data_IF_292420463519
#
_entry.id   IF_292420463519
#
_cell.length_a   1.000
_cell.length_b   1.000
_cell.length_c   1.000
_cell.angle_alpha   90.00
_cell.angle_beta   90.00
_cell.angle_gamma   90.00
#
_symmetry.space_group_name_H-M   'P 1'
#
loop_
_entity.id
_entity.type
_entity.pdbx_description
1 polymer ?
#
# COMPACT_ATOMS: atom_id res chain seq x y z
N UNK A 1 12.01 26.42 -48.32
CA UNK A 1 12.33 26.48 -47.14
C UNK A 1 10.99 26.21 -46.02
N UNK A 2 11.07 25.22 -45.55
CA UNK A 2 9.97 24.61 -44.34
C UNK A 2 10.67 24.25 -43.49
N UNK A 3 10.80 25.18 -42.39
CA UNK A 3 10.95 24.78 -41.21
C UNK A 3 10.38 23.78 -40.21
N UNK A 4 10.07 22.27 -39.95
CA UNK A 4 9.38 21.46 -39.30
C UNK A 4 10.24 21.71 -37.82
N UNK A 5 9.09 22.32 -36.98
CA UNK A 5 9.82 22.53 -35.37
C UNK A 5 8.43 21.20 -35.00
N UNK A 6 9.79 20.29 -34.67
CA UNK A 6 9.56 19.03 -33.78
C UNK A 6 9.60 19.44 -32.32
N UNK A 7 8.30 19.47 -32.05
CA UNK A 7 7.87 19.26 -30.57
C UNK A 7 8.53 18.41 -29.86
N UNK A 8 9.61 18.60 -28.68
CA UNK A 8 9.85 17.71 -27.91
C UNK A 8 8.99 18.17 -26.48
N UNK A 9 8.49 16.38 -26.49
CA UNK A 9 7.58 16.92 -25.08
C UNK A 9 8.71 16.55 -24.51
N UNK A 10 8.40 17.44 -22.56
CA UNK A 10 9.61 17.43 -22.20
C UNK A 10 9.01 16.19 -21.09
N UNK A 11 9.80 15.23 -21.08
CA UNK A 11 9.87 14.64 -19.83
C UNK A 11 9.71 15.64 -18.42
N UNK A 12 8.58 16.21 -17.99
CA UNK A 12 9.04 16.87 -16.68
C UNK A 12 9.97 15.76 -15.43
N UNK A 13 10.87 15.93 -15.50
CA UNK A 13 11.82 15.21 -14.22
C UNK A 13 11.44 15.57 -12.97
N UNK A 14 10.57 14.25 -11.90
CA UNK A 14 10.34 14.43 -10.23
C UNK A 14 11.24 15.52 -9.79
N UNK A 15 11.10 16.22 -9.38
CA UNK A 15 12.07 17.09 -8.73
C UNK A 15 12.50 16.34 -7.05
N UNK A 16 13.26 15.46 -7.32
CA UNK A 16 13.88 15.02 -6.17
C UNK A 16 14.55 16.26 -5.16
N UNK A 17 13.42 16.61 -4.44
CA UNK A 17 14.19 17.78 -3.66
C UNK A 17 15.18 16.67 -2.15
N UNK A 18 16.03 17.23 -2.11
CA UNK A 18 16.95 16.19 -1.14
C UNK A 18 16.80 16.21 0.33
N UNK A 19 15.59 16.11 0.71
CA UNK A 19 15.24 15.90 2.14
C UNK A 19 15.93 14.20 2.85
N UNK A 20 17.13 14.26 3.09
CA UNK A 20 17.73 12.70 3.76
C UNK A 20 17.42 12.35 4.86
N UNK A 21 17.52 11.46 5.10
CA UNK A 21 16.97 10.69 6.05
C UNK A 21 18.93 10.86 6.84
N UNK A 22 19.82 11.70 6.35
CA UNK A 22 21.19 12.11 6.59
C UNK A 22 20.73 12.36 7.88
N UNK A 23 21.33 12.14 9.04
CA UNK A 23 21.21 12.73 10.20
C UNK A 23 20.35 12.49 11.30
N UNK A 24 19.12 11.51 10.71
CA UNK A 24 18.21 11.49 11.73
C UNK A 24 18.35 9.82 12.24
N UNK A 25 18.40 9.94 13.45
CA UNK A 25 18.62 8.11 13.84
C UNK A 25 16.99 7.53 13.45
N UNK A 26 17.46 5.77 12.59
CA UNK A 26 16.43 5.57 12.45
C UNK A 26 16.55 4.28 12.79
N UNK A 27 15.30 3.87 13.78
CA UNK A 27 15.53 2.54 14.60
C UNK A 27 14.58 1.86 13.89
N UNK A 28 13.22 1.79 13.53
CA UNK A 28 12.68 1.22 12.28
C UNK A 28 12.15 1.80 10.70
N UNK A 29 11.55 1.02 10.04
CA UNK A 29 11.00 1.23 8.74
C UNK A 29 9.81 0.55 8.75
N UNK A 30 8.57 1.01 8.86
CA UNK A 30 7.62 0.39 8.51
C UNK A 30 7.08 0.47 7.07
N UNK A 31 6.15 -0.50 6.51
CA UNK A 31 5.66 -0.18 5.50
C UNK A 31 3.97 -0.44 5.26
N UNK A 32 3.56 -0.42 4.74
CA UNK A 32 1.90 -0.53 4.09
C UNK A 32 3.04 -1.98 3.32
N UNK A 33 1.37 -2.96 2.91
CA UNK A 33 2.16 -4.01 2.09
C UNK A 33 1.23 -4.41 0.46
N UNK A 34 -0.15 -3.89 0.20
CA UNK A 34 -0.42 -3.87 -1.20
C UNK A 34 0.12 -2.27 -1.86
N UNK A 35 0.88 -2.70 -3.01
CA UNK A 35 1.44 -1.46 -4.15
C UNK A 35 2.39 -0.95 -3.20
N UNK A 36 3.04 -1.35 -1.98
CA UNK A 36 3.94 -0.37 -1.33
C UNK A 36 5.33 -1.86 -1.45
N UNK A 37 4.80 -2.95 -0.61
CA UNK A 37 5.98 -4.45 -0.68
C UNK A 37 5.69 -5.37 -1.74
N UNK A 38 4.11 -5.52 -2.43
CA UNK A 38 3.41 -6.17 -3.01
C UNK A 38 2.60 -5.37 -4.34
N UNK A 39 3.00 -6.07 -5.68
CA UNK A 39 2.32 -5.72 -6.58
C UNK A 39 1.17 -6.26 -6.76
N UNK A 40 0.28 -6.14 -5.94
CA UNK A 40 -1.10 -6.43 -5.94
C UNK A 40 -2.29 -5.60 -6.32
N UNK A 41 -1.57 -4.29 -6.65
CA UNK A 41 -2.59 -3.34 -7.41
C UNK A 41 -3.42 -4.03 -8.64
N UNK A 42 -3.04 -4.80 -9.79
CA UNK A 42 -3.67 -4.89 -10.93
C UNK A 42 -4.62 -6.25 -10.40
N UNK A 43 -3.36 -6.79 -9.42
CA UNK A 43 -4.48 -8.02 -9.27
C UNK A 43 -6.01 -7.51 -8.35
N UNK A 44 -5.87 -6.71 -7.76
CA UNK A 44 -7.25 -6.54 -7.23
C UNK A 44 -8.08 -5.53 -8.19
N UNK A 45 -7.41 -4.84 -9.40
CA UNK A 45 -8.76 -4.39 -10.40
C UNK A 45 -9.22 -5.45 -11.04
N UNK A 46 -8.72 -6.68 -11.18
CA UNK A 46 -8.81 -8.04 -11.95
C UNK A 46 -10.18 -8.55 -11.05
N UNK A 47 -9.83 -8.49 -9.99
CA UNK A 47 -10.74 -9.84 -8.91
C UNK A 47 -11.57 -8.66 -8.75
N UNK A 48 -11.60 -7.30 -8.98
CA UNK A 48 -13.30 -6.93 -8.38
C UNK A 48 -14.02 -6.47 -9.71
N UNK A 49 -12.93 -6.66 -10.97
CA UNK A 49 -13.88 -6.62 -12.21
C UNK A 49 -14.75 -7.99 -12.48
N UNK A 50 -13.77 -9.09 -11.56
CA UNK A 50 -14.95 -10.54 -11.31
C UNK A 50 -15.72 -10.72 -10.91
N UNK A 51 -15.28 -9.97 -9.67
CA UNK A 51 -16.68 -10.02 -8.64
C UNK A 51 -18.15 -9.13 -8.92
N UNK A 52 -17.87 -8.20 -9.96
CA UNK A 52 -19.03 -7.40 -10.00
C UNK A 52 -19.58 -7.95 -11.28
N UNK A 53 -19.19 -8.98 -12.24
CA UNK A 53 -19.71 -9.31 -13.16
C UNK A 53 -20.48 -10.34 -13.02
N UNK A 54 -19.97 -11.56 -11.77
CA UNK A 54 -20.20 -12.39 -10.79
C UNK A 54 -21.69 -12.46 -10.43
N UNK A 55 -22.17 -10.52 -9.80
CA UNK A 55 -23.53 -10.59 -9.14
C UNK A 55 -24.03 -9.58 -9.89
N UNK A 56 -23.79 -9.81 -11.36
CA UNK A 56 -24.66 -9.04 -11.96
C UNK A 56 -24.69 -7.41 -11.78
N UNK A 57 -23.37 -6.73 -11.36
CA UNK A 57 -23.01 -5.08 -11.00
C UNK A 57 -22.70 -4.64 -11.91
N UNK A 58 -22.83 -3.17 -12.54
CA UNK A 58 -22.00 -2.31 -13.48
C UNK A 58 -20.43 -2.66 -13.07
N UNK A 59 -19.26 -2.74 -14.33
CA UNK A 59 -18.12 -1.97 -13.76
C UNK A 59 -17.97 -1.27 -12.86
N UNK A 60 -17.14 -0.86 -12.60
CA UNK A 60 -16.73 0.49 -11.21
C UNK A 60 -15.57 1.13 -12.08
N UNK A 61 -15.54 2.28 -11.88
CA UNK A 61 -14.39 3.44 -12.44
C UNK A 61 -13.78 3.13 -11.73
N UNK A 62 -12.44 3.43 -12.01
CA UNK A 62 -10.82 3.00 -11.29
C UNK A 62 -10.67 4.24 -9.64
N UNK A 63 -11.40 5.03 -9.75
CA UNK A 63 -11.48 5.61 -8.29
C UNK A 63 -12.43 4.77 -7.76
N UNK A 64 -13.38 4.18 -7.58
CA UNK A 64 -14.15 3.81 -6.54
C UNK A 64 -13.53 2.51 -6.26
N UNK A 65 -12.46 1.52 -7.46
CA UNK A 65 -12.29 0.74 -6.86
C UNK A 65 -11.20 0.87 -6.16
N UNK A 66 -10.62 2.00 -6.19
CA UNK A 66 -9.10 2.55 -5.66
C UNK A 66 -9.65 2.69 -3.71
N UNK A 67 -11.10 3.50 -4.13
CA UNK A 67 -11.72 3.82 -2.68
C UNK A 67 -11.59 1.91 -1.56
N UNK A 68 -11.85 1.13 -2.48
CA UNK A 68 -12.00 -0.49 -1.92
C UNK A 68 -10.64 -0.63 -1.85
N UNK A 69 -9.51 -0.49 -2.19
CA UNK A 69 -8.35 -1.31 -1.60
C UNK A 69 -8.19 -0.15 -0.73
N UNK A 70 -8.36 0.73 -0.43
CA UNK A 70 -7.86 1.91 0.51
C UNK A 70 -8.60 1.64 2.05
N UNK A 71 -9.96 1.11 1.92
CA UNK A 71 -11.08 0.04 2.57
C UNK A 71 -11.13 -0.69 2.91
N UNK A 72 -10.17 -1.79 1.86
CA UNK A 72 -10.26 -2.86 2.49
C UNK A 72 -11.71 -3.86 2.29
N UNK A 73 -12.17 -4.61 2.87
CA UNK A 73 -13.04 -5.28 2.38
C UNK A 73 -14.42 -4.78 3.14
N UNK A 74 -14.00 -3.52 3.54
CA UNK A 74 -15.58 -2.38 4.01
C UNK A 74 -16.02 -1.64 2.91
N UNK A 75 -15.04 -1.85 2.05
CA UNK A 75 -14.50 -0.53 0.28
C UNK A 75 -16.54 -1.05 -0.82
N UNK A 76 -16.41 -2.49 0.11
CA UNK A 76 -17.32 -2.81 -1.25
C UNK A 76 -18.48 -1.98 -1.60
N UNK A 77 -18.81 -0.91 -0.46
CA UNK A 77 -19.94 -0.77 -0.46
C UNK A 77 -19.81 0.75 -1.15
N UNK A 78 -18.72 1.42 -1.88
CA UNK A 78 -18.24 2.08 -2.95
C UNK A 78 -18.66 1.69 -4.14
N UNK A 79 -18.77 0.16 -4.64
CA UNK A 79 -19.03 -0.15 -5.70
C UNK A 79 -20.57 -0.19 -6.27
N UNK A 80 -21.47 -0.23 -5.12
CA UNK A 80 -23.01 -0.51 -5.47
C UNK A 80 -23.38 0.87 -5.55
N UNK A 81 -24.27 0.76 -7.24
CA UNK A 81 -24.54 2.12 -7.44
C UNK A 81 -25.93 2.45 -6.79
N UNK A 82 -26.11 3.77 -6.66
CA UNK A 82 -26.57 4.39 -5.51
C UNK A 82 -28.35 3.95 -5.67
N UNK A 83 -28.67 3.56 -6.88
CA UNK A 83 -29.90 3.51 -7.23
C UNK A 83 -30.10 1.69 -6.96
N UNK A 84 -29.20 1.15 -6.75
CA UNK A 84 -29.57 -0.26 -5.38
C UNK A 84 -29.61 -0.22 -4.40
N UNK A 85 -29.19 1.32 -3.41
CA UNK A 85 -28.88 1.39 -1.98
C UNK A 85 -30.16 0.52 -1.29
N UNK A 86 -31.26 0.16 -1.60
CA UNK A 86 -32.44 -0.48 -0.92
C UNK A 86 -31.70 -2.17 -0.66
N UNK A 87 -30.80 -2.51 -1.32
CA UNK A 87 -30.20 -3.63 -1.68
C UNK A 87 -28.71 -3.85 -1.16
N UNK A 88 -28.27 -2.72 -0.70
CA UNK A 88 -27.04 -2.72 -0.53
C UNK A 88 -26.33 -3.59 0.18
N UNK A 89 -26.96 -4.26 1.51
CA UNK A 89 -26.28 -5.31 1.79
C UNK A 89 -26.77 -6.75 2.00
N UNK A 90 -27.73 -6.78 1.07
CA UNK A 90 -27.59 -8.04 0.43
C UNK A 90 -25.82 -8.14 -0.81
N UNK A 91 -26.48 -6.79 -1.31
CA UNK A 91 -25.21 -6.81 -3.09
C UNK A 91 -23.71 -6.94 -2.17
N UNK A 92 -23.03 -6.52 -0.95
CA UNK A 92 -22.72 -6.61 -0.02
C UNK A 92 -22.14 -7.87 0.17
N UNK A 93 -23.15 -8.62 1.26
CA UNK A 93 -22.76 -10.12 1.14
C UNK A 93 -22.26 -10.63 0.46
N UNK A 94 -23.62 -10.61 -1.12
CA UNK A 94 -23.00 -11.14 -2.14
C UNK A 94 -21.44 -11.48 -2.89
N UNK A 95 -21.19 -10.20 -2.89
CA UNK A 95 -19.63 -9.96 -3.99
C UNK A 95 -18.63 -10.25 -2.34
N UNK A 96 -18.60 -10.15 -1.41
CA UNK A 96 -17.69 -11.25 -0.18
C UNK A 96 -17.67 -12.76 -0.44
N UNK A 97 -19.30 -13.14 -0.85
CA UNK A 97 -19.09 -14.29 -1.31
C UNK A 97 -18.38 -14.82 -2.43
N UNK A 98 -18.97 -14.01 -3.56
CA UNK A 98 -18.28 -14.16 -4.66
C UNK A 98 -16.56 -14.07 -4.83
N UNK A 99 -16.00 -12.72 -4.31
CA UNK A 99 -14.72 -12.61 -3.94
C UNK A 99 -13.88 -13.81 -2.90
N UNK A 100 -14.66 -14.50 -2.26
CA UNK A 100 -14.02 -15.39 -1.68
C UNK A 100 -13.54 -16.58 -2.60
N UNK A 101 -15.13 -16.94 -3.32
CA UNK A 101 -14.51 -18.09 -4.25
C UNK A 101 -13.74 -17.65 -5.28
N UNK A 102 -13.75 -16.64 -6.12
CA UNK A 102 -12.81 -16.04 -6.70
C UNK A 102 -11.35 -16.54 -6.60
N UNK A 103 -11.24 -15.69 -5.21
CA UNK A 103 -9.81 -15.45 -4.82
C UNK A 103 -9.06 -16.29 -4.79
N UNK A 104 -10.01 -18.00 -4.29
CA UNK A 104 -9.22 -19.47 -4.00
C UNK A 104 -9.34 -20.01 -5.18
N UNK A 105 -9.68 -19.72 -6.07
CA UNK A 105 -8.50 -19.63 -7.60
C UNK A 105 -7.85 -19.27 -8.08
N UNK A 106 -7.29 -18.00 -7.28
CA UNK A 106 -6.30 -16.63 -8.23
C UNK A 106 -5.00 -17.75 -8.39
N UNK A 107 -4.27 -17.84 -8.96
CA UNK A 107 -2.73 -18.10 -9.20
C UNK A 107 -2.06 -17.94 -7.52
N UNK A 108 -1.60 -18.32 -6.88
CA UNK A 108 -0.49 -17.84 -5.67
C UNK A 108 0.64 -17.30 -6.07
N UNK A 109 0.82 -17.74 -7.34
CA UNK A 109 2.20 -16.84 -8.22
C UNK A 109 1.75 -15.18 -9.00
N UNK A 110 0.16 -14.56 -8.80
CA UNK A 110 0.00 -13.81 -9.60
C UNK A 110 0.83 -12.15 -9.18
N UNK A 111 0.91 -12.51 -7.75
CA UNK A 111 1.52 -11.50 -6.80
C UNK A 111 2.85 -11.29 -7.03
N UNK A 112 3.74 -10.51 -7.01
CA UNK A 112 5.31 -10.34 -7.15
C UNK A 112 5.76 -9.21 -6.02
N UNK A 113 6.73 -9.62 -5.95
CA UNK A 113 7.04 -8.50 -5.07
C UNK A 113 7.56 -7.02 -5.60
N UNK A 114 7.55 -5.62 -5.37
CA UNK A 114 7.78 -4.68 -6.31
C UNK A 114 9.41 -4.40 -5.67
N UNK A 115 9.51 -4.02 -7.22
CA UNK A 115 11.67 -3.87 -7.20
C UNK A 115 12.26 -2.72 -6.51
N UNK A 116 13.16 -3.78 -5.87
CA UNK A 116 14.46 -3.40 -4.52
C UNK A 116 14.06 -4.03 -3.43
N UNK A 117 12.97 -4.68 -2.97
CA UNK A 117 12.29 -4.92 -2.00
C UNK A 117 13.48 -5.83 -1.05
N UNK A 118 13.62 -6.71 -2.02
CA UNK A 118 14.81 -8.58 -1.28
C UNK A 118 15.63 -7.34 -0.78
N UNK A 119 16.60 -6.27 -1.42
CA UNK A 119 17.82 -5.26 -1.48
C UNK A 119 17.39 -4.73 -0.03
N UNK A 120 16.62 -3.51 -0.04
CA UNK A 120 16.16 -3.32 0.84
C UNK A 120 15.92 -3.63 2.28
N UNK A 121 14.98 -4.68 2.15
CA UNK A 121 15.03 -5.85 3.56
C UNK A 121 16.50 -6.08 4.18
N UNK A 122 17.41 -6.84 3.36
CA UNK A 122 18.63 -6.85 3.38
C UNK A 122 19.42 -5.98 3.91
N UNK A 123 19.27 -4.64 3.72
CA UNK A 123 19.92 -3.56 3.84
C UNK A 123 19.28 -3.08 5.26
N UNK A 124 18.48 -3.02 6.07
CA UNK A 124 17.61 -2.84 6.70
C UNK A 124 18.00 -3.47 7.86
N UNK A 125 18.18 -4.99 8.07
CA UNK A 125 18.61 -5.63 8.81
C UNK A 125 20.26 -5.69 8.75
N UNK A 126 20.94 -5.91 8.19
CA UNK A 126 22.17 -5.48 8.21
C UNK A 126 22.56 -4.22 8.97
N UNK A 127 22.03 -3.07 8.58
CA UNK A 127 21.83 -2.08 9.52
C UNK A 127 21.29 -2.24 10.91
N UNK A 128 20.38 -2.96 11.42
CA UNK A 128 19.98 -3.28 13.05
C UNK A 128 19.04 -2.81 12.85
N UNK A 129 17.94 -2.37 12.11
CA UNK A 129 16.78 -1.23 11.52
C UNK A 129 15.79 -2.50 11.32
N UNK A 130 14.60 -1.95 12.61
CA UNK A 130 13.67 -3.12 12.66
C UNK A 130 12.31 -2.78 11.31
N UNK A 131 11.65 -3.84 10.69
CA UNK A 131 10.62 -3.97 9.74
C UNK A 131 9.80 -4.37 10.26
N UNK A 132 8.28 -3.15 9.77
CA UNK A 132 7.42 -3.61 10.67
C UNK A 132 6.72 -3.58 9.22
N UNK A 133 5.25 -4.43 9.59
CA UNK A 133 4.26 -4.04 8.05
C UNK A 133 3.04 -3.74 8.81
N UNK A 134 2.11 -2.34 8.15
CA UNK A 134 0.92 -1.68 8.81
C UNK A 134 -0.08 -2.32 7.28
N UNK A 135 -1.04 -2.84 7.77
CA UNK A 135 -1.82 -3.49 6.29
C UNK A 135 -2.95 -3.17 7.02
N UNK A 136 -4.29 -3.50 5.47
CA UNK A 136 -5.87 -3.17 5.79
C UNK A 136 -5.92 -4.81 5.49
N UNK A 137 -4.99 -5.57 5.23
CA UNK A 137 -5.41 -6.96 5.14
C UNK A 137 -6.35 -7.45 6.79
N UNK A 138 -7.03 -8.45 6.67
CA UNK A 138 -7.16 -9.52 7.41
C UNK A 138 -6.21 -10.93 7.03
N UNK A 139 -6.30 -10.78 8.47
CA UNK A 139 -5.62 -12.52 9.52
C UNK A 139 -5.59 -13.34 8.46
N UNK A 140 -6.69 -13.61 7.65
CA UNK A 140 -7.14 -14.86 6.95
C UNK A 140 -6.44 -14.73 5.11
N UNK A 141 -5.94 -13.62 4.98
CA UNK A 141 -4.99 -13.63 3.98
C UNK A 141 -3.58 -13.31 4.34
N UNK A 142 -3.35 -12.62 5.03
CA UNK A 142 -1.95 -12.16 5.24
C UNK A 142 -0.78 -13.69 4.71
N UNK A 143 -0.97 -14.99 5.05
CA UNK A 143 -0.13 -15.99 5.03
C UNK A 143 0.10 -15.78 3.35
N UNK A 144 -0.99 -15.80 2.58
CA UNK A 144 -1.16 -16.17 0.86
C UNK A 144 -0.73 -14.38 0.74
N UNK A 145 -0.56 -13.38 1.39
CA UNK A 145 -0.17 -12.12 0.61
C UNK A 145 1.43 -11.96 0.85
N UNK A 146 2.08 -12.36 2.50
CA UNK A 146 3.27 -12.70 2.30
C UNK A 146 4.31 -13.49 1.74
N UNK A 147 3.41 -14.54 0.57
CA UNK A 147 4.66 -15.66 -0.52
C UNK A 147 5.08 -15.38 -1.30
N UNK A 148 5.24 -13.75 -1.62
CA UNK A 148 6.48 -13.22 -2.69
C UNK A 148 7.70 -13.35 -1.64
N UNK A 149 7.30 -12.43 -0.35
CA UNK A 149 8.49 -12.33 0.53
C UNK A 149 9.19 -13.43 1.15
N UNK A 150 8.41 -14.84 1.23
CA UNK A 150 8.78 -16.14 1.77
C UNK A 150 9.62 -16.59 0.47
N UNK A 151 8.99 -16.50 -1.03
CA UNK A 151 9.90 -16.83 -1.69
C UNK A 151 11.40 -16.95 -1.74
N UNK A 152 11.91 -15.32 -1.57
CA UNK A 152 12.95 -14.55 -1.75
C UNK A 152 13.45 -15.40 -0.35
N UNK A 153 12.68 -15.84 1.00
CA UNK A 153 13.55 -15.49 2.41
C UNK A 153 13.73 -14.49 2.90
N UNK A 154 13.19 -13.30 2.71
CA UNK A 154 12.94 -11.93 3.86
C UNK A 154 11.76 -12.24 4.61
N UNK A 155 10.92 -12.75 4.38
CA UNK A 155 9.84 -12.90 5.35
C UNK A 155 10.37 -13.13 6.76
N UNK A 156 11.44 -13.90 7.18
CA UNK A 156 11.87 -14.21 8.61
C UNK A 156 12.66 -12.85 9.06
N UNK A 157 12.50 -11.40 8.15
CA UNK A 157 13.43 -10.39 8.58
C UNK A 157 12.51 -9.42 9.11
N UNK A 158 10.39 -9.80 9.02
CA UNK A 158 10.12 -8.93 9.94
C UNK A 158 9.75 -9.28 10.97
N UNK A 159 9.82 -8.09 11.72
CA UNK A 159 9.57 -8.25 13.20
C UNK A 159 8.31 -7.88 13.98
N UNK A 160 7.61 -7.48 12.92
CA UNK A 160 6.46 -6.78 13.06
C UNK A 160 5.41 -7.28 12.27
N UNK A 161 3.93 -7.41 12.11
CA UNK A 161 2.95 -7.45 11.22
C UNK A 161 1.73 -6.87 12.45
N UNK A 162 1.33 -5.57 11.89
CA UNK A 162 0.10 -5.37 12.25
C UNK A 162 -1.13 -5.21 11.30
N UNK A 163 -2.17 -6.22 11.56
CA UNK A 163 -3.29 -6.44 10.59
C UNK A 163 -4.64 -5.21 10.82
N UNK A 164 -5.69 -5.76 9.95
CA UNK A 164 -6.99 -4.38 10.36
C UNK A 164 -7.61 -5.07 11.87
N UNK A 165 -7.32 -6.38 12.58
CA UNK A 165 -7.59 -6.77 13.28
C UNK A 165 -7.11 -6.43 14.45
N UNK A 166 -6.01 -6.04 14.69
CA UNK A 166 -4.92 -5.71 15.85
C UNK A 166 -5.54 -4.11 16.01
N UNK A 167 -5.95 -3.54 15.67
CA UNK A 167 -6.26 -2.37 16.18
C UNK A 167 -8.04 -2.14 16.10
N UNK A 168 -8.42 -0.54 16.48
CA UNK A 168 -10.06 0.05 16.54
C UNK A 168 -10.48 0.14 15.71
N UNK A 169 -9.25 1.33 15.49
CA UNK A 169 -9.51 2.14 14.30
C UNK A 169 -8.28 1.75 12.90
N UNK A 170 -8.74 1.65 11.28
CA UNK A 170 -8.10 1.60 10.62
C UNK A 170 -7.29 2.81 10.25
N UNK A 171 -5.69 3.17 8.81
CA UNK A 171 -5.74 4.36 9.03
C UNK A 171 -7.04 4.75 7.96
N UNK A 172 -6.87 6.03 7.58
CA UNK A 172 -5.84 7.28 8.07
C UNK A 172 -5.84 7.52 9.76
N UNK A 173 -6.42 6.90 10.71
CA UNK A 173 -6.24 6.99 12.27
C UNK A 173 -4.71 6.36 12.35
N UNK A 174 -3.84 7.39 13.20
CA UNK A 174 -2.18 6.84 13.82
C UNK A 174 -2.59 5.38 14.33
N UNK A 175 -3.16 4.86 14.78
CA UNK A 175 -3.22 3.79 15.64
C UNK A 175 -2.81 2.45 14.92
N UNK A 176 -2.68 1.88 14.11
CA UNK A 176 -2.13 0.99 13.78
C UNK A 176 -0.75 1.08 13.58
N UNK A 177 0.22 2.38 12.91
CA UNK A 177 1.31 2.87 13.07
C UNK A 177 2.04 3.24 14.47
N UNK A 178 0.91 3.30 15.28
CA UNK A 178 1.36 3.16 16.92
C UNK A 178 1.82 2.04 17.11
N UNK A 179 0.42 1.42 16.96
CA UNK A 179 0.34 -0.35 17.30
C UNK A 179 2.19 -0.69 17.02
N UNK A 180 2.00 -0.49 15.44
CA UNK A 180 3.70 -1.32 15.01
C UNK A 180 4.97 -0.69 15.75
N UNK A 181 4.93 0.70 16.31
CA UNK A 181 6.04 1.19 16.85
C UNK A 181 6.18 0.29 18.09
N UNK A 182 4.85 0.71 18.62
CA UNK A 182 4.72 -0.27 20.33
C UNK A 182 5.52 -1.74 19.79
N UNK A 183 5.05 -2.66 19.01
CA UNK A 183 5.34 -4.07 18.45
C UNK A 183 6.97 -4.10 18.18
N UNK A 184 7.73 -3.37 17.44
CA UNK A 184 9.05 -2.86 17.46
C UNK A 184 9.76 -2.64 18.54
N UNK A 185 8.87 -1.88 19.53
CA UNK A 185 9.91 -1.13 20.90
C UNK A 185 10.61 -0.24 20.49
N UNK A 186 10.04 0.74 19.69
CA UNK A 186 10.86 2.31 19.21
C UNK A 186 9.66 3.13 19.34
N UNK A 187 9.94 4.34 19.31
CA UNK A 187 9.01 5.55 19.22
C UNK A 187 9.21 5.77 17.71
N UNK A 188 7.87 6.70 17.40
CA UNK A 188 7.09 6.94 16.28
C UNK A 188 8.33 8.18 15.48
N UNK A 189 8.71 8.80 16.14
CA UNK A 189 9.83 9.88 15.59
C UNK A 189 11.25 9.31 15.20
N UNK A 190 11.29 8.14 15.74
CA UNK A 190 12.79 7.45 14.93
C UNK A 190 12.10 6.31 14.14
N UNK A 191 11.11 6.21 13.53
CA UNK A 191 10.49 5.13 12.81
C UNK A 191 10.09 6.54 11.26
N UNK A 192 10.12 5.69 10.32
CA UNK A 192 9.69 5.71 8.69
C UNK A 192 8.35 4.92 8.62
N UNK A 193 7.89 5.46 8.13
CA UNK A 193 6.63 4.87 7.48
C UNK A 193 6.68 5.26 5.89
N UNK A 194 6.35 3.95 4.88
CA UNK A 194 6.11 3.85 3.60
C UNK A 194 4.96 3.11 3.30
N UNK A 195 4.25 4.03 2.59
CA UNK A 195 2.89 3.43 1.62
C UNK A 195 2.52 4.46 0.20
N UNK A 196 1.53 3.69 -0.58
CA UNK A 196 1.34 4.18 -1.59
C UNK A 196 0.04 4.92 -1.64
N UNK A 197 -0.64 5.43 -1.05
CA UNK A 197 -1.98 6.05 -0.62
C UNK A 197 -1.98 7.16 0.94
N UNK A 198 -3.05 7.89 0.22
CA UNK A 198 -3.06 8.96 1.30
C UNK A 198 -3.62 8.57 2.60
N UNK A 199 -4.29 7.53 2.86
CA UNK A 199 -4.69 7.41 3.97
C UNK A 199 -3.27 6.95 4.91
N UNK A 200 -1.76 6.49 4.33
CA UNK A 200 -0.65 5.78 4.92
C UNK A 200 0.00 7.11 4.93
N UNK A 201 -0.02 7.85 4.02
CA UNK A 201 0.63 9.23 4.74
C UNK A 201 -0.08 9.83 5.87
N UNK A 202 -1.10 10.17 5.77
CA UNK A 202 -2.34 10.58 7.05
C UNK A 202 -1.98 10.06 8.52
N UNK A 203 -1.96 8.67 8.35
CA UNK A 203 -1.43 7.73 9.38
C UNK A 203 -0.07 7.87 10.58
N UNK A 204 0.40 7.99 9.24
CA UNK A 204 2.22 8.28 9.24
C UNK A 204 2.49 9.12 9.92
N UNK A 205 1.73 11.09 9.40
CA UNK A 205 2.26 12.15 9.92
C UNK A 205 1.09 12.42 11.57
N UNK A 206 0.25 11.60 11.24
CA UNK A 206 -0.67 11.57 13.07
C UNK A 206 -0.23 10.93 14.16
N UNK A 207 0.68 9.81 13.51
CA UNK A 207 1.75 8.96 14.27
C UNK A 207 2.95 9.68 14.70
N UNK A 208 3.25 11.29 13.96
CA UNK A 208 4.71 11.70 14.27
C UNK A 208 5.81 10.85 13.49
N UNK A 209 5.51 9.55 12.70
CA UNK A 209 6.69 9.29 11.53
C UNK A 209 7.19 10.32 10.82
N UNK A 210 8.50 9.71 10.45
CA UNK A 210 9.34 10.61 9.17
C UNK A 210 8.06 9.26 7.83
N UNK A 211 7.33 10.00 6.91
CA UNK A 211 6.34 9.44 5.50
C UNK A 211 6.88 9.45 4.63
N UNK A 212 7.13 8.45 3.91
CA UNK A 212 7.14 8.02 2.46
C UNK A 212 6.39 7.37 2.00
N UNK A 213 5.90 8.73 0.20
CA UNK A 213 4.84 7.83 -0.31
C UNK A 213 5.67 7.67 -1.63
N UNK A 214 5.36 6.08 -1.99
CA UNK A 214 5.70 5.67 -3.85
C UNK A 214 4.69 5.43 -4.20
N UNK A 215 4.92 5.62 -5.39
CA UNK A 215 4.10 5.73 -6.58
C UNK A 215 3.88 4.46 -7.32
N UNK A 216 3.98 3.51 -6.36
CA UNK A 216 4.07 1.83 -7.50
C UNK A 216 2.26 1.64 -7.32
N UNK A 217 1.43 2.20 -6.18
CA UNK A 217 0.42 1.45 -5.73
C UNK A 217 -0.76 2.61 -6.24
N UNK A 218 -1.96 2.93 -5.71
CA UNK A 218 -3.26 3.42 -5.72
C UNK A 218 -2.93 5.05 -6.23
N UNK A 219 -2.26 5.90 -5.67
CA UNK A 219 -2.40 7.26 -5.20
C UNK A 219 -1.35 7.79 -6.22
N UNK A 220 -1.65 8.43 -7.08
CA UNK A 220 -0.27 9.72 -7.73
C UNK A 220 0.55 10.56 -6.79
N UNK A 221 1.62 11.32 -7.17
CA UNK A 221 2.28 12.03 -6.55
C UNK A 221 1.48 13.62 -5.64
N UNK A 222 0.29 14.09 -6.61
CA UNK A 222 -0.21 15.48 -6.33
C UNK A 222 -1.08 14.82 -5.14
N UNK A 223 -1.46 13.92 -4.99
CA UNK A 223 -2.49 13.25 -3.81
C UNK A 223 -1.79 13.00 -2.82
N UNK A 224 -0.57 11.87 -2.99
CA UNK A 224 0.39 12.08 -1.72
C UNK A 224 1.13 13.28 -1.36
N UNK A 225 1.99 14.45 -1.93
CA UNK A 225 2.06 15.30 -1.48
C UNK A 225 0.65 16.62 -0.96
N UNK A 226 -0.18 16.31 -1.26
CA UNK A 226 -1.29 16.95 -0.51
C UNK A 226 -1.09 16.53 0.89
N UNK A 227 -0.98 15.19 1.15
CA UNK A 227 -1.56 14.84 2.46
C UNK A 227 -0.11 14.91 2.96
N UNK A 228 0.83 15.41 2.56
CA UNK A 228 2.01 16.58 3.73
C UNK A 228 3.11 15.03 3.65
N UNK A 229 3.22 14.18 2.59
CA UNK A 229 4.50 13.11 2.85
C UNK A 229 5.72 14.56 2.72
N UNK A 230 6.58 13.54 3.09
CA UNK A 230 8.04 14.23 3.71
C UNK A 230 8.91 14.01 2.69
N UNK A 231 8.64 12.53 2.21
CA UNK A 231 9.02 12.10 0.74
C UNK A 231 8.54 11.38 -0.38
N UNK A 232 8.73 11.27 -1.59
CA UNK A 232 7.62 10.72 -2.59
C UNK A 232 9.08 10.76 -3.12
N UNK A 233 8.89 9.20 -3.44
CA UNK A 233 9.66 8.49 -4.84
C UNK A 233 9.22 7.17 -5.67
N UNK A 234 9.68 7.29 -6.90
CA UNK A 234 9.20 6.16 -7.82
C UNK A 234 8.76 4.68 -7.29
N UNK A 235 9.62 4.11 -6.04
CA UNK A 235 9.37 3.22 -5.41
C UNK A 235 10.32 2.81 -4.32
N UNK A 236 10.11 1.88 -3.49
CA UNK A 236 10.72 1.14 -2.71
C UNK A 236 12.56 1.23 -3.11
N UNK A 237 12.74 0.62 -3.92
CA UNK A 237 13.92 0.51 -4.56
C UNK A 237 15.17 1.87 -4.41
N UNK A 238 14.44 3.13 -4.67
CA UNK A 238 14.72 4.26 -4.31
C UNK A 238 15.24 4.81 -2.70
N UNK A 239 14.61 3.62 -1.82
CA UNK A 239 15.09 3.77 -0.28
C UNK A 239 16.58 2.87 0.15
N UNK A 240 16.91 2.11 -0.82
CA UNK A 240 18.14 1.55 -0.49
C UNK A 240 19.16 2.28 -0.26
N UNK A 241 19.67 3.31 -1.38
CA UNK A 241 20.48 4.14 -1.08
C UNK A 241 20.92 5.14 0.32
N UNK A 242 19.77 5.25 0.95
CA UNK A 242 19.53 6.12 1.71
C UNK A 242 19.83 5.17 3.28
N UNK A 243 20.35 4.09 3.26
CA UNK A 243 20.53 3.27 4.76
C UNK A 243 21.95 2.76 4.54
#
# INVERSE_FOLDING_TARGET
MSDSMGQKTGEKGIPTQGFGLKGKRIDAVMFDLDGTLIDSIPTYFSLTAAILEEVGLPQAPRERVACLIKDGLSGFHHLIPGEMSDRKEELMEACFRAGKEISARLDPNAVSLMPGVQALFRRLSREGIRIGIVTASHAHYIERKLLPLRRVGIDALIDAVILIEDTTEKKPSPEPVMACARRLGVTEDTCVFVGDADVDILAGKRAGTFTVGVLTGVDDYETLAMQGADMIIPGVQDLVPLF
#
